data_IF_417816455092
#
_entry.id   IF_417816455092
#
_cell.length_a   1.000
_cell.length_b   1.000
_cell.length_c   1.000
_cell.angle_alpha   90.00
_cell.angle_beta   90.00
_cell.angle_gamma   90.00
#
_symmetry.space_group_name_H-M   'P 1'
#
loop_
_entity.id
_entity.type
_entity.pdbx_description
1 polymer ?
#
# COMPACT_ATOMS: atom_id res chain seq x y z
N UNK A 1 23.69 -4.63 9.14
CA UNK A 1 22.53 -4.16 8.73
C UNK A 1 22.60 -2.93 9.76
N UNK A 2 21.16 -2.29 9.32
CA UNK A 2 20.72 -1.06 9.97
C UNK A 2 20.55 -1.40 11.31
N UNK A 3 20.51 -0.71 12.22
CA UNK A 3 19.91 -0.51 14.11
C UNK A 3 18.39 -0.09 13.67
N UNK A 4 17.82 -0.92 14.12
CA UNK A 4 16.49 -0.70 14.26
C UNK A 4 16.06 0.67 14.58
N UNK A 5 16.57 1.98 15.07
CA UNK A 5 15.66 3.29 15.20
C UNK A 5 16.01 3.63 13.84
N UNK A 6 16.84 3.11 13.03
CA UNK A 6 17.43 3.76 10.79
C UNK A 6 16.06 3.10 10.36
N UNK A 7 15.67 1.85 10.98
CA UNK A 7 14.85 1.23 10.11
C UNK A 7 13.42 1.93 10.56
N UNK A 8 13.17 2.06 11.55
CA UNK A 8 12.00 3.20 11.85
C UNK A 8 11.86 4.11 11.25
N UNK A 9 12.73 5.22 11.52
CA UNK A 9 12.97 6.56 10.43
C UNK A 9 13.10 6.04 9.28
N UNK A 10 13.03 4.90 8.37
CA UNK A 10 12.85 4.72 7.07
C UNK A 10 11.55 4.32 6.48
N UNK A 11 10.99 3.70 7.46
CA UNK A 11 9.36 3.03 7.29
C UNK A 11 8.34 4.62 7.39
N UNK A 12 9.16 5.85 8.20
CA UNK A 12 8.14 7.10 8.47
C UNK A 12 8.40 7.49 6.90
N UNK A 13 9.50 7.85 6.74
CA UNK A 13 9.86 8.26 5.13
C UNK A 13 9.09 8.12 4.29
N UNK A 14 9.46 6.93 4.29
CA UNK A 14 8.64 5.77 3.18
C UNK A 14 7.38 5.97 3.03
N UNK A 15 6.41 6.05 4.28
CA UNK A 15 4.95 5.81 4.50
C UNK A 15 4.44 7.83 3.83
N UNK A 16 5.01 8.22 4.45
CA UNK A 16 4.93 10.22 4.14
C UNK A 16 5.29 10.19 3.03
N UNK A 17 6.06 9.72 1.92
CA UNK A 17 6.38 9.72 0.32
C UNK A 17 5.15 9.33 -0.04
N UNK A 18 4.91 7.82 0.17
CA UNK A 18 3.66 6.93 -0.58
C UNK A 18 2.39 8.25 0.07
N UNK A 19 2.21 8.70 0.75
CA UNK A 19 0.71 9.63 0.96
C UNK A 19 1.16 10.64 0.12
N UNK A 20 2.12 11.44 -0.20
CA UNK A 20 1.73 12.63 -0.83
C UNK A 20 1.55 11.93 -2.29
N UNK A 21 2.08 11.07 -2.86
CA UNK A 21 2.18 10.46 -3.96
C UNK A 21 0.13 9.90 -4.07
N UNK A 22 -0.14 9.17 -3.22
CA UNK A 22 -1.41 8.50 -3.02
C UNK A 22 -2.01 9.78 -3.23
N UNK A 23 -2.22 11.30 -2.23
CA UNK A 23 -2.79 12.34 -2.25
C UNK A 23 -3.12 13.07 -3.26
N UNK A 24 -1.61 12.86 -4.60
CA UNK A 24 -1.68 13.33 -6.02
C UNK A 24 -2.69 12.45 -6.71
N UNK A 25 -2.78 11.43 -6.57
CA UNK A 25 -3.42 10.34 -7.20
C UNK A 25 -4.68 10.09 -7.23
N UNK A 26 -5.48 10.26 -6.22
CA UNK A 26 -6.79 9.92 -5.48
C UNK A 26 -7.23 11.15 -5.02
N UNK A 27 -8.15 11.97 -5.47
CA UNK A 27 -8.96 12.73 -4.85
C UNK A 27 -10.42 12.71 -3.33
N UNK A 28 -9.94 11.10 -3.17
CA UNK A 28 -10.64 10.65 -1.64
C UNK A 28 -9.33 11.03 -0.58
N UNK A 29 -8.96 11.54 0.23
CA UNK A 29 -8.10 11.62 1.18
C UNK A 29 -8.27 9.88 2.08
N UNK A 30 -9.33 9.63 2.47
CA UNK A 30 -9.95 8.40 3.08
C UNK A 30 -9.18 6.83 1.57
N UNK A 31 -9.51 7.12 0.73
CA UNK A 31 -8.78 6.00 0.01
C UNK A 31 -7.03 6.00 -0.58
N UNK A 32 -6.74 7.63 -0.49
CA UNK A 32 -5.30 7.59 -0.24
C UNK A 32 -4.84 6.62 0.70
N UNK A 33 -5.13 6.83 2.26
CA UNK A 33 -4.63 6.56 3.44
C UNK A 33 -5.09 4.84 2.98
N UNK A 34 -5.90 3.99 2.90
CA UNK A 34 -6.45 2.90 2.73
C UNK A 34 -5.06 2.28 1.81
N UNK A 35 -5.36 3.31 0.19
CA UNK A 35 -4.31 2.12 -0.32
C UNK A 35 -2.69 2.46 -0.11
N UNK A 36 -2.20 3.38 0.85
CA UNK A 36 -0.84 3.73 1.50
C UNK A 36 -1.15 2.68 2.33
N UNK A 37 -1.52 2.51 3.17
CA UNK A 37 -2.21 1.38 4.37
C UNK A 37 -1.77 0.13 3.53
N UNK A 38 -2.11 -0.54 3.13
CA UNK A 38 -2.08 -1.85 1.88
C UNK A 38 -0.83 -2.14 1.57
N UNK A 39 -0.64 -0.84 0.88
CA UNK A 39 0.95 -1.33 0.32
C UNK A 39 2.14 -1.16 1.03
N UNK A 40 2.34 -0.88 2.18
CA UNK A 40 2.92 -0.58 3.28
C UNK A 40 2.87 -2.01 4.02
N UNK A 41 1.26 -2.92 4.47
CA UNK A 41 1.01 -3.64 5.14
C UNK A 41 1.94 -5.05 3.94
N UNK A 42 1.37 -4.95 2.76
CA UNK A 42 1.66 -6.29 1.77
C UNK A 42 3.73 -5.95 1.97
N UNK A 43 3.98 -5.10 1.60
CA UNK A 43 5.56 -4.88 1.15
C UNK A 43 6.19 -5.07 2.87
N UNK A 44 5.74 -5.21 3.72
CA UNK A 44 6.26 -5.53 5.05
C UNK A 44 5.99 -7.17 5.55
N UNK A 45 4.87 -7.80 5.03
CA UNK A 45 4.35 -9.19 5.39
C UNK A 45 5.43 -9.79 4.11
N UNK A 46 5.96 -9.74 3.24
CA UNK A 46 6.70 -10.35 2.82
C UNK A 46 7.93 -10.96 3.58
N UNK A 47 8.30 -11.79 3.57
CA UNK A 47 9.43 -11.91 4.59
C UNK A 47 10.75 -10.99 3.87
N UNK A 48 11.46 -10.19 4.38
CA UNK A 48 12.58 -8.71 4.01
C UNK A 48 13.31 -9.72 3.01
N UNK A 49 13.54 -9.80 1.92
CA UNK A 49 14.54 -9.82 0.77
C UNK A 49 15.38 -8.89 0.94
N UNK A 50 17.07 -9.71 0.94
CA UNK A 50 18.01 -8.77 1.68
C UNK A 50 18.51 -7.50 0.43
N UNK A 51 17.63 -7.06 0.16
CA UNK A 51 17.41 -5.31 -1.00
C UNK A 51 17.64 -4.65 -0.05
N UNK A 52 18.52 -3.73 -0.92
CA UNK A 52 18.61 -2.92 -0.11
C UNK A 52 17.19 -1.57 0.01
N UNK A 53 16.93 -0.68 1.11
CA UNK A 53 15.53 0.15 1.06
C UNK A 53 15.70 1.13 0.21
N UNK A 54 16.55 1.51 -0.66
CA UNK A 54 15.86 2.62 -1.80
C UNK A 54 15.58 1.50 -2.76
N UNK A 55 15.83 0.75 -2.91
CA UNK A 55 14.87 -0.76 -3.83
C UNK A 55 13.82 -0.60 -3.73
N UNK A 56 13.69 -1.17 -2.22
CA UNK A 56 12.26 -0.75 -1.49
C UNK A 56 11.32 0.18 -1.78
N UNK A 57 11.84 1.55 -1.80
CA UNK A 57 10.94 2.62 -2.04
C UNK A 57 10.14 2.87 -3.55
N UNK A 58 11.39 2.31 -4.61
CA UNK A 58 10.91 2.73 -6.07
C UNK A 58 9.72 1.04 -6.08
N UNK A 59 9.87 -0.31 -5.46
CA UNK A 59 9.09 -1.22 -5.34
C UNK A 59 7.83 -0.76 -5.00
N UNK A 60 7.99 -0.57 -3.89
CA UNK A 60 6.53 0.67 -2.86
C UNK A 60 6.09 1.36 -4.01
N UNK A 61 6.53 2.45 -4.73
CA UNK A 61 5.74 3.71 -5.37
C UNK A 61 4.96 2.51 -6.63
N UNK A 62 5.82 1.45 -7.40
CA UNK A 62 5.62 0.63 -8.11
C UNK A 62 3.94 -0.23 -7.82
N UNK A 63 4.05 -0.62 -6.71
CA UNK A 63 3.34 -1.55 -6.33
C UNK A 63 1.90 -0.70 -5.94
N UNK A 64 1.83 0.46 -5.29
CA UNK A 64 1.08 1.58 -5.27
C UNK A 64 -0.08 1.71 -6.49
N UNK A 65 1.13 1.90 -7.44
CA UNK A 65 0.56 2.30 -9.04
C UNK A 65 -0.35 1.09 -9.66
N UNK A 66 0.55 -0.31 -9.55
CA UNK A 66 -0.15 -1.25 -9.92
C UNK A 66 -1.15 -1.49 -9.61
N UNK A 67 -1.77 -1.32 -7.78
CA UNK A 67 -2.84 -1.32 -7.36
C UNK A 67 -3.99 -0.35 -7.52
N UNK A 68 -3.27 0.64 -8.11
CA UNK A 68 -3.94 2.07 -8.69
C UNK A 68 -4.62 1.34 -10.29
N UNK A 69 -4.19 0.97 -10.56
CA UNK A 69 -4.21 0.39 -11.96
C UNK A 69 -5.30 -0.79 -11.87
N UNK A 70 -5.05 -1.55 -11.03
CA UNK A 70 -5.94 -2.68 -10.83
C UNK A 70 -7.48 -2.37 -10.25
N UNK A 71 -7.49 -1.02 -9.24
CA UNK A 71 -9.03 -0.82 -8.57
C UNK A 71 -9.39 0.34 -9.76
N UNK A 72 -9.14 0.62 -10.68
CA UNK A 72 -9.34 1.41 -11.68
C UNK A 72 -9.67 0.10 -12.57
N UNK A 73 -9.79 -1.04 -12.49
CA UNK A 73 -10.83 -1.99 -13.04
C UNK A 73 -12.15 -2.03 -12.66
N UNK A 74 -13.39 -2.21 -12.84
CA UNK A 74 -14.67 -1.85 -12.51
C UNK A 74 -15.26 -2.87 -11.73
N UNK A 75 -14.56 -3.39 -10.74
CA UNK A 75 -14.71 -3.94 -9.67
C UNK A 75 -14.20 -4.67 -8.31
N UNK A 76 -13.44 -3.44 -7.60
CA UNK A 76 -13.15 -3.77 -5.94
C UNK A 76 -13.82 -2.67 -5.35
N UNK A 77 -15.13 -2.95 -5.20
CA UNK A 77 -15.71 -2.22 -3.53
C UNK A 77 -15.73 -3.37 -2.36
N UNK A 78 -14.19 -3.29 -1.89
CA UNK A 78 -15.31 -4.19 -0.72
C UNK A 78 -15.88 -3.79 0.14
N UNK A 79 -17.11 -4.31 -0.07
CA UNK A 79 -18.49 -3.69 0.23
C UNK A 79 -19.61 -4.79 0.47
N UNK A 80 -20.08 -5.70 1.06
CA UNK A 80 -21.15 -5.95 1.28
C UNK A 80 -22.06 -7.15 0.26
N UNK A 81 -21.19 -7.85 -0.63
CA UNK A 81 -21.95 -9.36 -1.32
C UNK A 81 -22.13 -10.48 -0.92
N UNK A 82 -21.09 -10.54 0.48
CA UNK A 82 -21.19 -12.12 1.03
C UNK A 82 -22.28 -12.69 1.30
N UNK A 83 -23.42 -11.50 2.03
CA UNK A 83 -24.66 -11.84 3.51
C UNK A 83 -25.59 -12.88 2.51
N UNK A 84 -25.98 -12.67 1.31
CA UNK A 84 -27.48 -13.14 0.65
C UNK A 84 -27.53 -14.66 -0.03
N UNK A 85 -26.51 -15.44 -0.02
CA UNK A 85 -26.76 -16.66 -1.22
C UNK A 85 -26.71 -17.60 0.30
N UNK A 86 -27.12 -17.95 1.12
CA UNK A 86 -27.02 -19.09 1.87
C UNK A 86 -28.09 -18.91 3.01
N UNK A 87 -29.40 -19.32 1.77
CA UNK A 87 -30.99 -19.33 2.65
C UNK A 87 -31.98 -19.85 1.18
N UNK A 88 -31.38 -21.34 1.13
CA UNK A 88 -32.52 -21.65 0.67
C UNK A 88 -32.46 -23.02 0.57
#
# INVERSE_FOLDING_TARGET
>A
MLSQPQRNLQVMILSHDLQRLADRLLPDRNAARFLVHETLVAAFAAPSDARPMAARGRDLRRSMVARLRAGRGPSQRPGHQARRQAAK
#
